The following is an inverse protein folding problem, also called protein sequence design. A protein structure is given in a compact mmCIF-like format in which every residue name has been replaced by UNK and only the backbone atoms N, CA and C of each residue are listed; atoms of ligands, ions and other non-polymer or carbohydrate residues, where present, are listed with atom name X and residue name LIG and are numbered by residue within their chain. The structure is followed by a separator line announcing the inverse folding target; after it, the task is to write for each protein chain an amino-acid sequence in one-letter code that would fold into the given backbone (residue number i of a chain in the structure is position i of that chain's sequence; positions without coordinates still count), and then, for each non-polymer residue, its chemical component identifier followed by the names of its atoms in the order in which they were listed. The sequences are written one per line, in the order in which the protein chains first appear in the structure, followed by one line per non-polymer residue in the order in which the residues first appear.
data_IF_403219852110
#
_entry.id   IF_403219852110
#
_cell.length_a   1.000
_cell.length_b   1.000
_cell.length_c   1.000
_cell.angle_alpha   90.00
_cell.angle_beta   90.00
_cell.angle_gamma   90.00
#
_symmetry.space_group_name_H-M   'P 1'
#
loop_
_entity.id
_entity.type
_entity.pdbx_description
1 polymer ?
#
# COMPACT_ATOMS: atom_id res chain seq x y z
N UNK A 1 20.32 -23.66 -4.22
CA UNK A 1 19.05 -23.24 -4.26
C UNK A 1 19.26 -21.85 -5.77
N UNK A 2 18.86 -22.28 -6.86
CA UNK A 2 19.31 -21.67 -8.75
C UNK A 2 18.67 -19.95 -8.50
N UNK A 3 19.57 -19.15 -8.79
CA UNK A 3 19.51 -17.74 -9.14
C UNK A 3 18.72 -17.39 -10.33
N UNK A 4 17.60 -17.19 -10.56
CA UNK A 4 17.14 -16.45 -12.05
C UNK A 4 18.18 -15.51 -12.61
N UNK A 5 18.91 -15.53 -13.80
CA UNK A 5 19.52 -14.79 -14.77
C UNK A 5 18.45 -13.71 -14.95
N UNK A 6 19.09 -12.24 -15.15
CA UNK A 6 18.28 -11.01 -15.00
C UNK A 6 18.78 -10.59 -15.31
N UNK A 7 18.73 -9.26 -15.86
CA UNK A 7 19.72 -8.31 -16.45
C UNK A 7 19.64 -6.63 -15.40
N UNK A 8 19.09 -6.80 -14.04
CA UNK A 8 19.49 -6.12 -13.21
C UNK A 8 20.43 -4.67 -12.84
N UNK A 9 21.49 -5.15 -13.25
CA UNK A 9 22.81 -4.78 -13.69
C UNK A 9 22.88 -3.51 -14.83
N UNK A 10 21.56 -3.63 -15.17
CA UNK A 10 21.62 -2.67 -16.99
C UNK A 10 20.26 -1.53 -16.67
N UNK A 11 19.59 -1.84 -15.36
CA UNK A 11 18.53 -1.27 -15.02
C UNK A 11 18.61 0.57 -14.67
N UNK A 12 17.98 1.16 -14.81
CA UNK A 12 18.85 2.65 -14.28
C UNK A 12 17.46 2.68 -12.89
N UNK A 13 18.54 3.67 -12.33
CA UNK A 13 18.17 3.91 -10.89
C UNK A 13 17.69 5.82 -11.22
N UNK A 14 16.56 6.13 -10.41
CA UNK A 14 16.10 7.42 -10.44
C UNK A 14 15.62 7.74 -9.23
N UNK A 15 15.73 8.81 -9.17
CA UNK A 15 14.63 9.75 -7.32
C UNK A 15 13.58 9.84 -8.24
N UNK A 16 12.76 9.54 -6.72
CA UNK A 16 11.06 9.69 -6.96
C UNK A 16 11.00 10.46 -5.77
N UNK A 17 10.41 10.90 -6.07
CA UNK A 17 9.46 12.14 -4.74
C UNK A 17 8.34 11.94 -4.74
N UNK A 18 8.32 11.67 -3.21
CA UNK A 18 6.38 11.72 -2.36
C UNK A 18 6.31 12.66 -1.19
N UNK A 19 4.81 12.56 -1.18
CA UNK A 19 4.42 13.00 0.29
C UNK A 19 4.26 12.13 0.97
N UNK A 20 4.07 12.04 2.16
CA UNK A 20 3.22 11.29 3.34
C UNK A 20 2.14 11.86 3.03
N UNK A 21 1.00 10.58 2.36
CA UNK A 21 -0.59 11.12 2.22
C UNK A 21 -1.38 10.84 3.49
N UNK A 22 -2.73 11.69 3.72
CA UNK A 22 -3.39 11.75 4.60
C UNK A 22 -4.10 10.29 4.80
N UNK A 23 -4.56 9.55 5.62
CA UNK A 23 -5.65 8.58 6.26
C UNK A 23 -7.07 8.72 5.15
N UNK A 24 -7.13 7.84 4.14
CA UNK A 24 -8.40 7.76 3.45
C UNK A 24 -9.12 6.74 3.85
N UNK A 25 -10.47 7.07 3.44
CA UNK A 25 -11.67 5.57 3.68
C UNK A 25 -12.52 6.33 2.62
N UNK A 26 -12.87 5.58 1.53
CA UNK A 26 -14.12 5.56 0.76
C UNK A 26 -15.52 5.69 1.32
N UNK A 27 -15.51 5.15 2.20
CA UNK A 27 -16.80 5.17 2.91
C UNK A 27 -16.97 4.77 4.77
N UNK A 28 -17.77 4.99 5.59
CA UNK A 28 -17.74 5.13 6.69
C UNK A 28 -17.56 3.84 7.16
N UNK A 29 -18.02 2.92 6.45
CA UNK A 29 -17.69 1.22 6.95
C UNK A 29 -17.27 0.51 5.91
N UNK A 30 -16.41 -0.88 6.62
CA UNK A 30 -15.92 -1.67 5.44
C UNK A 30 -16.62 -2.57 6.17
N UNK A 31 -17.49 -3.35 5.21
CA UNK A 31 -18.38 -4.99 4.58
C UNK A 31 -17.22 -6.09 5.39
N UNK A 32 -17.10 -6.50 6.25
CA UNK A 32 -16.58 -7.64 6.93
C UNK A 32 -17.13 -9.17 5.82
N UNK A 33 -16.68 -10.12 5.66
CA UNK A 33 -16.82 -11.23 4.92
C UNK A 33 -17.88 -12.04 5.10
N UNK A 34 -18.58 -11.64 6.62
CA UNK A 34 -20.04 -12.24 6.66
C UNK A 34 -20.81 -10.70 6.50
N UNK A 35 -20.89 -10.05 5.50
CA UNK A 35 -21.77 -8.55 5.29
C UNK A 35 -21.64 -7.91 6.95
N UNK A 36 -21.33 -7.88 7.78
CA UNK A 36 -21.32 -7.03 8.56
C UNK A 36 -20.56 -6.05 8.18
N UNK A 37 -21.40 -4.54 8.89
CA UNK A 37 -20.81 -3.30 8.61
C UNK A 37 -19.38 -2.99 10.05
N UNK A 38 -18.25 -3.08 9.70
CA UNK A 38 -17.48 -2.67 10.83
C UNK A 38 -16.99 -0.84 10.51
N UNK A 39 -16.31 -0.09 11.91
CA UNK A 39 -15.93 0.87 11.38
C UNK A 39 -14.36 0.30 12.22
N UNK A 40 -13.29 0.60 11.17
CA UNK A 40 -12.15 0.54 11.51
C UNK A 40 -11.32 1.54 10.04
N UNK A 41 -10.60 2.03 10.75
CA UNK A 41 -9.09 3.28 9.62
C UNK A 41 -9.09 2.43 8.51
N UNK A 42 -9.18 3.24 7.45
CA UNK A 42 -8.61 3.22 6.48
C UNK A 42 -7.01 3.02 6.24
N UNK A 43 -6.94 3.43 4.63
CA UNK A 43 -5.23 3.23 4.73
C UNK A 43 -4.80 4.58 4.46
N UNK A 44 -3.32 4.58 4.59
CA UNK A 44 -2.74 5.99 4.59
C UNK A 44 -2.36 7.03 6.01
N UNK A 45 -1.81 7.85 6.10
CA UNK A 45 -1.63 8.71 6.41
C UNK A 45 -0.29 7.66 7.44
N UNK A 46 0.56 8.02 8.61
CA UNK A 46 1.22 8.05 9.82
C UNK A 46 0.76 6.30 11.19
N UNK A 47 0.56 5.46 10.90
CA UNK A 47 0.33 4.46 11.98
C UNK A 47 1.02 4.80 13.18
N UNK A 48 0.63 4.91 14.22
CA UNK A 48 2.06 5.30 15.70
C UNK A 48 1.63 4.13 16.40
#
# INVERSE_FOLDING_TARGET
MFMLRTNKDKLVMISIQGRVSYPVRRGPYRITYDGKPVVVPGVGGITY
#
